data_IF_180875438855
#
_entry.id   IF_180875438855
#
_cell.length_a   1.000
_cell.length_b   1.000
_cell.length_c   1.000
_cell.angle_alpha   90.00
_cell.angle_beta   90.00
_cell.angle_gamma   90.00
#
_symmetry.space_group_name_H-M   'P 1'
#
loop_
_entity.id
_entity.type
_entity.pdbx_description
1 polymer ?
#
# COMPACT_ATOMS: atom_id res chain seq x y z
N UNK A 1 4.50 10.90 33.16
CA UNK A 1 4.69 11.10 32.01
C UNK A 1 5.18 10.52 31.25
N UNK A 2 4.62 9.61 29.67
CA UNK A 2 5.14 9.03 28.77
C UNK A 2 6.25 10.11 27.57
N UNK A 3 7.24 9.58 28.05
CA UNK A 3 8.22 9.93 27.17
C UNK A 3 7.57 9.02 25.46
N UNK A 4 7.67 10.15 24.92
CA UNK A 4 6.79 9.93 23.52
C UNK A 4 8.37 9.78 22.93
N UNK A 5 8.73 8.72 22.17
CA UNK A 5 9.43 7.98 21.39
C UNK A 5 9.31 9.20 20.06
N UNK A 6 10.12 10.23 20.24
CA UNK A 6 10.20 11.08 18.92
C UNK A 6 10.78 10.87 18.10
N UNK A 7 10.03 10.20 17.14
CA UNK A 7 11.22 9.62 15.61
C UNK A 7 12.01 10.83 15.26
N UNK A 8 13.22 10.74 14.72
CA UNK A 8 14.28 11.59 14.26
C UNK A 8 13.63 12.15 13.06
N UNK A 9 13.31 11.52 12.32
CA UNK A 9 12.77 12.12 10.62
C UNK A 9 11.00 12.57 11.31
N UNK A 10 10.26 13.22 10.59
CA UNK A 10 9.35 13.70 10.16
C UNK A 10 8.95 12.54 8.77
N UNK A 11 9.65 12.06 8.31
CA UNK A 11 9.95 11.20 7.12
C UNK A 11 10.39 10.16 7.33
N UNK A 12 10.22 9.00 7.25
CA UNK A 12 11.46 7.80 7.53
C UNK A 12 10.95 6.67 6.19
N UNK A 13 12.23 6.31 6.00
CA UNK A 13 12.51 5.57 4.78
C UNK A 13 12.40 3.99 5.64
N UNK A 14 11.17 3.60 4.84
CA UNK A 14 11.13 1.70 5.44
C UNK A 14 11.03 0.96 4.46
N UNK A 15 12.02 0.95 3.16
CA UNK A 15 11.83 0.04 2.24
C UNK A 15 12.55 -1.17 2.61
N UNK A 16 13.66 -1.39 3.66
CA UNK A 16 14.68 -2.35 3.73
C UNK A 16 12.76 -3.49 4.47
N UNK A 17 11.52 -2.92 5.30
CA UNK A 17 10.73 -3.80 5.98
C UNK A 17 9.66 -3.88 4.92
N UNK A 18 9.07 -2.72 3.88
CA UNK A 18 8.22 -2.91 3.11
C UNK A 18 8.08 -3.69 2.09
N UNK A 19 9.80 -3.58 1.31
CA UNK A 19 10.05 -4.33 -0.21
C UNK A 19 9.86 -5.86 0.27
N UNK A 20 10.39 -6.12 0.68
CA UNK A 20 10.05 -7.67 1.28
C UNK A 20 8.73 -8.34 0.80
N UNK A 21 7.31 -7.45 1.78
CA UNK A 21 6.21 -7.46 1.57
C UNK A 21 5.45 -7.43 -0.49
N UNK A 22 6.15 -6.44 -0.49
CA UNK A 22 5.40 -6.17 -2.35
C UNK A 22 5.67 -7.12 -2.90
N UNK A 23 7.30 -7.51 -3.13
CA UNK A 23 8.50 -8.26 -4.16
C UNK A 23 6.73 -9.77 -3.83
N UNK A 24 6.88 -10.39 -2.42
CA UNK A 24 5.95 -11.38 -2.12
C UNK A 24 4.37 -10.91 -2.51
N UNK A 25 3.70 -10.37 -2.12
CA UNK A 25 2.78 -9.96 -3.06
C UNK A 25 2.45 -9.87 -4.14
N UNK A 26 3.56 -9.12 -5.53
CA UNK A 26 3.88 -9.63 -6.47
C UNK A 26 4.18 -10.79 -7.34
N UNK A 27 4.73 -11.28 -6.84
CA UNK A 27 5.14 -12.94 -6.94
C UNK A 27 3.17 -13.43 -7.11
N UNK A 28 2.68 -13.57 -6.25
CA UNK A 28 1.96 -14.29 -5.85
C UNK A 28 0.21 -13.97 -6.81
N UNK A 29 0.25 -12.46 -7.16
CA UNK A 29 -0.98 -11.85 -7.54
C UNK A 29 -0.42 -11.63 -8.92
N UNK A 30 -1.13 -12.02 -9.72
CA UNK A 30 -1.04 -11.70 -11.10
C UNK A 30 -1.15 -9.89 -11.97
N UNK A 31 -2.45 -9.52 -11.19
CA UNK A 31 -2.91 -8.29 -11.38
C UNK A 31 -1.63 -7.13 -10.77
N UNK A 32 -0.43 -7.92 -9.94
CA UNK A 32 0.40 -6.32 -9.64
C UNK A 32 1.89 -6.84 -10.55
N UNK A 33 1.66 -7.79 -11.63
CA UNK A 33 3.00 -8.21 -12.10
C UNK A 33 3.72 -6.81 -12.98
N UNK A 34 2.78 -6.00 -13.63
CA UNK A 34 3.50 -4.78 -13.96
C UNK A 34 4.19 -3.74 -13.33
N UNK A 35 4.05 -3.65 -11.70
CA UNK A 35 4.82 -3.26 -10.60
C UNK A 35 6.03 -3.75 -10.37
N UNK A 36 7.29 -2.85 -10.84
CA UNK A 36 8.61 -3.28 -10.08
C UNK A 36 8.55 -2.76 -8.84
N UNK A 37 8.69 -3.34 -7.50
CA UNK A 37 9.11 -2.57 -6.31
C UNK A 37 10.26 -2.08 -6.05
N UNK A 38 11.26 -1.87 -6.72
CA UNK A 38 12.50 -1.25 -6.66
C UNK A 38 12.23 0.24 -7.14
N UNK A 39 11.20 0.51 -7.71
CA UNK A 39 10.94 1.65 -8.54
C UNK A 39 10.08 2.31 -7.06
N UNK A 40 9.60 1.85 -6.40
CA UNK A 40 8.70 2.50 -5.26
C UNK A 40 9.99 2.95 -4.10
N UNK A 41 9.67 3.84 -3.86
CA UNK A 41 9.69 4.62 -2.55
C UNK A 41 8.94 4.51 -1.62
N UNK A 42 9.32 3.78 -0.30
CA UNK A 42 8.45 3.79 0.94
C UNK A 42 8.67 4.30 2.26
N UNK A 43 7.85 4.64 2.49
CA UNK A 43 7.98 5.92 3.82
C UNK A 43 7.17 5.69 4.71
N UNK A 44 7.70 6.10 6.36
CA UNK A 44 6.54 6.22 7.40
C UNK A 44 6.69 8.17 6.87
N UNK A 45 5.46 8.47 7.31
CA UNK A 45 4.89 10.00 7.64
C UNK A 45 4.28 10.01 9.22
N UNK A 46 5.48 10.31 10.17
CA UNK A 46 4.90 10.70 11.10
C UNK A 46 4.37 11.84 11.92
N UNK A 47 4.88 12.92 11.11
CA UNK A 47 4.42 14.57 10.84
C UNK A 47 2.58 14.24 10.62
N UNK A 48 1.84 13.69 10.07
CA UNK A 48 0.64 13.85 10.01
C UNK A 48 -0.34 12.81 10.01
N UNK A 49 -1.73 12.60 9.89
CA UNK A 49 -2.51 11.93 9.98
C UNK A 49 -3.18 11.31 8.80
N UNK A 50 -2.65 12.44 7.60
CA UNK A 50 -3.29 12.34 6.61
C UNK A 50 -4.18 13.22 6.27
N UNK A 51 -5.37 12.99 6.47
CA UNK A 51 -6.56 13.98 6.14
C UNK A 51 -7.11 13.98 7.20
N UNK A 52 -7.86 15.57 7.54
CA UNK A 52 -8.84 15.46 9.09
C UNK A 52 -10.09 15.04 9.38
N UNK A 53 -10.55 15.29 7.68
CA UNK A 53 -12.24 14.36 7.69
C UNK A 53 -12.15 13.20 7.86
N UNK A 54 -11.16 12.55 7.03
CA UNK A 54 -11.40 11.10 6.82
C UNK A 54 -10.21 10.07 7.37
N UNK A 55 -9.87 9.07 8.11
CA UNK A 55 -8.48 8.77 8.55
C UNK A 55 -7.82 7.93 6.95
N UNK A 56 -6.89 8.34 7.07
CA UNK A 56 -5.88 7.78 6.00
C UNK A 56 -4.72 7.00 6.67
N UNK A 57 -4.07 5.69 5.72
CA UNK A 57 -3.79 4.77 6.51
C UNK A 57 -2.51 4.81 5.57
N UNK A 58 -2.41 5.15 4.46
CA UNK A 58 -1.57 4.96 3.35
C UNK A 58 -1.79 6.02 2.34
N UNK A 59 -1.14 6.72 0.95
CA UNK A 59 -1.09 7.68 -0.27
C UNK A 59 0.23 6.75 -0.89
N UNK A 60 -0.07 6.50 -2.04
CA UNK A 60 0.09 5.65 -3.41
C UNK A 60 0.62 6.99 -3.59
N UNK A 61 1.94 7.66 -4.18
CA UNK A 61 1.95 8.89 -5.29
C UNK A 61 3.17 8.91 -6.45
N UNK A 62 2.73 9.38 -7.54
CA UNK A 62 4.14 9.69 -8.62
C UNK A 62 5.04 10.40 -8.43
N UNK A 63 6.56 10.40 -7.92
CA UNK A 63 7.36 11.32 -7.97
C UNK A 63 7.46 12.21 -9.10
N UNK A 64 7.49 13.41 -8.69
CA UNK A 64 7.71 14.51 -9.50
C UNK A 64 8.79 13.96 -10.80
N UNK A 65 9.21 14.52 -11.99
CA UNK A 65 10.49 14.52 -12.89
C UNK A 65 11.40 15.16 -12.28
N UNK A 66 10.99 16.45 -11.63
CA UNK A 66 12.29 16.73 -11.14
C UNK A 66 13.54 16.25 -9.68
N UNK A 67 11.98 15.27 -9.27
CA UNK A 67 12.58 15.17 -7.58
C UNK A 67 13.15 13.23 -8.17
N UNK A 68 12.50 12.40 -9.32
CA UNK A 68 13.26 11.52 -10.17
C UNK A 68 14.61 11.85 -10.75
N UNK A 69 15.02 12.73 -11.19
CA UNK A 69 16.29 13.53 -11.69
C UNK A 69 17.38 13.77 -10.58
N UNK A 70 17.03 14.32 -9.30
CA UNK A 70 17.57 14.59 -8.41
C UNK A 70 17.67 13.36 -7.56
N UNK A 71 16.81 12.31 -7.30
CA UNK A 71 17.57 11.17 -6.75
C UNK A 71 18.46 10.47 -7.83
N UNK A 72 18.43 10.46 -8.73
CA UNK A 72 19.18 9.31 -9.71
C UNK A 72 20.82 10.41 -9.56
N UNK A 73 20.88 11.70 -9.60
CA UNK A 73 22.03 12.11 -9.48
C UNK A 73 22.34 12.14 -7.75
N UNK A 74 21.88 11.72 -7.07
CA UNK A 74 22.83 11.69 -5.76
C UNK A 74 22.87 9.96 -5.62
N UNK A 75 22.88 9.15 -6.85
CA UNK A 75 23.23 7.86 -6.87
C UNK A 75 22.10 6.78 -5.99
N UNK A 76 20.74 7.04 -5.87
CA UNK A 76 20.13 6.72 -5.55
C UNK A 76 19.39 5.78 -6.56
N UNK A 77 18.11 4.82 -6.33
CA UNK A 77 17.62 4.20 -7.18
C UNK A 77 16.59 5.05 -7.97
N UNK A 78 15.96 4.57 -8.98
CA UNK A 78 15.35 5.49 -9.94
C UNK A 78 13.75 5.27 -9.27
N UNK A 79 13.49 5.85 -8.25
CA UNK A 79 11.76 6.09 -7.72
C UNK A 79 11.23 6.29 -8.79
N UNK A 80 10.24 6.02 -9.17
CA UNK A 80 8.90 6.83 -9.63
C UNK A 80 8.01 6.99 -9.07
N UNK A 81 8.00 6.21 -7.76
CA UNK A 81 6.37 6.21 -7.19
C UNK A 81 7.33 6.08 -5.62
N UNK A 82 5.76 6.83 -4.94
CA UNK A 82 5.98 6.68 -2.82
C UNK A 82 4.80 5.85 -2.34
N UNK A 83 5.11 5.38 -1.74
CA UNK A 83 4.07 4.99 -0.75
C UNK A 83 4.14 5.36 0.68
N UNK A 84 3.59 6.18 0.97
CA UNK A 84 3.39 7.19 2.03
C UNK A 84 2.48 6.23 3.36
N UNK A 85 2.86 5.84 4.23
CA UNK A 85 1.97 4.84 5.83
C UNK A 85 2.32 5.76 6.55
N UNK A 86 0.97 6.47 7.22
CA UNK A 86 0.92 7.27 8.26
C UNK A 86 0.82 6.45 9.43
N UNK A 87 1.77 6.87 10.51
CA UNK A 87 2.50 6.07 11.65
C UNK A 87 1.06 6.21 12.70
N UNK A 88 0.68 7.61 12.92
CA UNK A 88 -0.40 7.67 13.56
C UNK A 88 -1.65 6.70 13.36
N UNK A 89 -1.93 5.98 12.25
CA UNK A 89 -3.43 5.71 11.50
C UNK A 89 -2.72 4.30 11.69
N UNK A 90 -1.52 3.75 11.71
CA UNK A 90 -1.28 2.42 11.26
C UNK A 90 -0.18 1.54 12.36
N UNK A 91 0.08 2.02 13.45
CA UNK A 91 0.90 2.06 14.26
C UNK A 91 0.23 0.60 14.85
N UNK A 92 -1.16 0.61 15.38
CA UNK A 92 -1.65 -0.33 15.92
C UNK A 92 -1.84 -1.59 15.00
N UNK A 93 -1.88 -1.80 13.84
CA UNK A 93 -1.95 -2.83 12.45
C UNK A 93 -0.91 -3.98 13.16
N UNK A 94 -1.73 -5.23 12.85
CA UNK A 94 -0.54 -6.28 12.80
C UNK A 94 0.29 -6.77 11.39
N UNK A 95 0.99 -7.91 11.53
CA UNK A 95 1.32 -7.99 10.12
C UNK A 95 0.42 -8.14 8.98
N UNK A 96 -0.34 -9.00 9.09
CA UNK A 96 -1.65 -9.44 8.43
C UNK A 96 -2.66 -7.93 7.49
N UNK A 97 -2.62 -7.43 8.25
CA UNK A 97 -3.35 -6.29 8.06
C UNK A 97 -2.06 -5.36 7.22
N UNK A 98 -0.61 -5.09 7.57
CA UNK A 98 0.31 -4.32 6.93
C UNK A 98 0.21 -5.01 5.49
N UNK A 99 0.55 -6.43 5.16
CA UNK A 99 0.40 -6.83 4.24
C UNK A 99 -0.41 -6.40 3.18
N UNK A 100 -1.82 -6.22 3.93
CA UNK A 100 -3.02 -6.36 2.92
C UNK A 100 -3.35 -4.34 2.70
N UNK A 101 -2.64 -3.78 3.45
CA UNK A 101 -2.71 -2.50 3.29
C UNK A 101 -1.27 -2.11 1.82
N UNK A 102 -0.45 -3.05 2.32
CA UNK A 102 0.51 -2.71 1.06
C UNK A 102 -0.19 -3.76 -0.01
N UNK A 103 -0.46 -4.50 -0.33
CA UNK A 103 -0.97 -4.79 -1.59
C UNK A 103 -2.12 -3.88 -1.98
N UNK A 104 -2.76 -3.06 -1.01
CA UNK A 104 -4.13 -1.85 -1.57
C UNK A 104 -3.29 -0.96 -2.55
N UNK A 105 -2.13 -0.46 -1.56
CA UNK A 105 -1.28 0.71 -2.51
C UNK A 105 -0.94 0.42 -3.50
N UNK A 106 -0.11 -0.79 -3.50
CA UNK A 106 -0.10 -1.53 -5.13
C UNK A 106 -0.81 -1.68 -6.15
N UNK A 107 -2.01 -1.88 -5.53
CA UNK A 107 -3.17 -1.83 -6.55
C UNK A 107 -3.75 -0.20 -7.05
N UNK A 108 -2.85 0.08 -6.73
CA UNK A 108 -3.29 1.86 -7.24
C UNK A 108 -2.67 2.04 -8.27
N UNK A 109 -1.02 1.44 -8.46
CA UNK A 109 -0.40 1.69 -9.48
C UNK A 109 -0.74 1.38 -10.52
N UNK A 110 -1.24 1.83 -11.99
CA UNK A 110 -1.63 1.12 -13.44
C UNK A 110 -0.98 0.42 -13.96
N UNK A 111 -1.15 -0.01 -14.94
CA UNK A 111 -0.37 -0.39 -16.16
C UNK A 111 0.53 0.22 -16.79
N UNK A 112 -0.35 1.52 -16.93
CA UNK A 112 0.50 2.67 -18.00
C UNK A 112 1.43 3.32 -16.86
N UNK A 113 1.02 2.96 -15.51
CA UNK A 113 1.86 3.83 -14.31
C UNK A 113 1.58 5.09 -13.91
N UNK A 114 0.24 5.04 -14.28
CA UNK A 114 -0.75 6.22 -13.45
C UNK A 114 -1.10 5.73 -12.37
N UNK A 115 -1.46 6.81 -11.10
CA UNK A 115 -2.11 6.19 -9.84
C UNK A 115 -3.75 6.64 -10.36
N UNK A 116 -4.03 5.29 -10.03
CA UNK A 116 -5.74 5.10 -10.30
C UNK A 116 -6.39 5.56 -8.99
N UNK A 117 -7.56 6.91 -9.11
CA UNK A 117 -7.92 6.99 -8.27
C UNK A 117 -8.85 5.96 -7.39
N UNK A 118 -8.80 5.90 -6.19
CA UNK A 118 -9.71 5.26 -5.64
C UNK A 118 -10.87 5.35 -5.72
N UNK A 119 -11.17 4.29 -6.65
CA UNK A 119 -13.06 4.88 -7.24
C UNK A 119 -14.01 3.85 -5.68
N UNK A 120 -15.32 4.22 -5.68
CA UNK A 120 -16.07 3.15 -5.07
C UNK A 120 -16.10 1.69 -4.92
N UNK A 121 -15.32 1.27 -6.24
CA UNK A 121 -15.03 -0.16 -6.56
C UNK A 121 -13.95 -0.83 -6.19
N UNK A 122 -12.45 -0.02 -6.56
CA UNK A 122 -11.48 -0.60 -5.53
C UNK A 122 -11.39 -0.29 -3.78
N UNK A 123 -12.11 0.60 -3.48
CA UNK A 123 -12.45 0.33 -1.98
C UNK A 123 -13.54 -0.81 -1.81
N UNK A 124 -14.21 -0.96 -2.35
CA UNK A 124 -15.58 -2.02 -2.41
C UNK A 124 -14.77 -3.18 -2.08
N UNK A 125 -13.76 -3.80 -3.10
CA UNK A 125 -13.19 -4.59 -3.80
C UNK A 125 -12.41 -5.41 -1.96
N UNK A 126 -11.77 -4.45 -1.86
CA UNK A 126 -11.08 -4.88 -0.67
C UNK A 126 -11.93 -4.82 0.69
N UNK A 127 -13.17 -4.07 0.69
CA UNK A 127 -14.52 -4.21 1.76
C UNK A 127 -15.08 -5.36 1.75
N UNK A 128 -15.18 -5.52 0.33
CA UNK A 128 -15.62 -7.03 0.19
C UNK A 128 -15.19 -8.46 0.48
N UNK A 129 -13.75 -8.53 -0.01
CA UNK A 129 -12.29 -9.69 0.58
C UNK A 129 -12.29 -9.78 2.19
N UNK A 130 -12.27 -8.10 2.71
CA UNK A 130 -11.41 -8.44 4.14
C UNK A 130 -12.79 -7.97 4.85
N UNK A 131 -13.67 -7.19 4.36
CA UNK A 131 -14.56 -6.50 5.73
C UNK A 131 -14.34 -5.16 5.72
N UNK A 132 -15.32 -4.71 6.23
CA UNK A 132 -15.21 -2.75 6.23
C UNK A 132 -14.00 -2.43 7.33
N UNK A 133 -14.14 -3.35 8.58
CA UNK A 133 -13.19 -3.06 9.26
C UNK A 133 -11.78 -3.46 9.30
N UNK A 134 -11.53 -4.16 8.20
CA UNK A 134 -10.11 -5.03 8.38
C UNK A 134 -8.83 -4.32 8.57
N UNK A 135 -8.78 -3.24 9.36
CA UNK A 135 -7.71 -2.07 9.53
C UNK A 135 -7.69 -2.11 11.12
N UNK A 136 -8.92 -2.27 11.74
CA UNK A 136 -8.84 -2.21 12.83
C UNK A 136 -8.09 -3.22 14.01
N UNK A 137 -7.51 -2.73 15.24
CA UNK A 137 -6.31 -3.38 15.99
C UNK A 137 -7.12 -4.91 15.95
N UNK A 138 -8.39 -4.97 16.33
CA UNK A 138 -9.35 -5.98 17.05
C UNK A 138 -9.80 -6.91 16.00
N UNK A 139 -9.67 -6.47 14.77
CA UNK A 139 -10.26 -7.22 13.48
C UNK A 139 -9.64 -8.30 12.75
N UNK A 140 -9.79 -9.51 12.62
CA UNK A 140 -9.47 -10.56 12.24
C UNK A 140 -9.10 -10.46 10.57
N UNK A 141 -7.79 -10.13 9.63
CA UNK A 141 -7.35 -9.74 8.77
C UNK A 141 -6.82 -10.81 7.97
N UNK A 142 -7.45 -11.95 7.16
CA UNK A 142 -6.24 -13.02 6.48
C UNK A 142 -5.47 -12.71 6.37
N UNK A 143 -4.13 -13.33 6.02
CA UNK A 143 -2.84 -12.76 5.37
C UNK A 143 -2.68 -13.21 4.24
N UNK A 144 -2.68 -11.98 3.27
CA UNK A 144 -2.70 -12.30 1.89
C UNK A 144 -1.36 -13.00 0.91
N UNK A 145 -0.33 -13.26 1.79
CA UNK A 145 0.55 -14.09 1.32
C UNK A 145 0.68 -15.40 1.91
N UNK A 146 -0.77 -16.11 2.84
CA UNK A 146 -0.71 -17.30 3.07
C UNK A 146 -1.20 -18.33 2.40
N UNK A 147 -0.91 -19.36 1.81
CA UNK A 147 -0.94 -20.26 0.50
C UNK A 147 -2.43 -20.28 1.00
N UNK A 148 -3.04 -20.81 1.62
CA UNK A 148 -4.44 -20.62 1.80
C UNK A 148 -5.43 -19.87 1.58
N UNK A 149 -4.90 -18.41 1.31
CA UNK A 149 -5.76 -17.65 1.19
C UNK A 149 -5.63 -17.12 -0.64
N UNK A 150 -6.78 -17.35 -0.95
CA UNK A 150 -6.50 -17.32 -2.90
C UNK A 150 -7.82 -15.69 -2.81
N UNK A 151 -7.38 -15.47 -3.35
CA UNK A 151 -7.76 -13.63 -3.56
C UNK A 151 -9.09 -13.49 -4.21
N UNK A 152 -9.21 -14.32 -5.50
CA UNK A 152 -10.15 -14.54 -6.42
C UNK A 152 -11.36 -15.07 -5.48
N UNK A 153 -11.45 -15.96 -4.55
CA UNK A 153 -12.10 -16.58 -4.20
C UNK A 153 -12.54 -15.70 -2.82
N UNK A 154 -11.91 -15.26 -2.05
CA UNK A 154 -12.04 -14.13 -1.27
C UNK A 154 -13.25 -12.94 -1.74
N UNK A 155 -12.93 -12.34 -3.17
CA UNK A 155 -13.70 -11.81 -4.14
C UNK A 155 -14.55 -12.37 -4.59
N UNK A 156 -14.83 -13.87 -4.78
CA UNK A 156 -16.46 -14.71 -4.99
C UNK A 156 -16.11 -13.61 -6.75
N UNK A 157 -17.87 -13.84 -7.45
CA UNK A 157 -18.50 -13.16 -8.38
C UNK A 157 -18.08 -12.21 -8.65
N UNK A 158 -17.42 -11.08 -7.43
CA UNK A 158 -17.02 -9.70 -8.10
C UNK A 158 -15.96 -9.60 -8.53
N UNK A 159 -14.99 -10.83 -9.03
CA UNK A 159 -13.68 -10.30 -9.59
C UNK A 159 -13.59 -10.56 -10.70
N UNK A 160 -14.49 -11.38 -11.41
CA UNK A 160 -15.10 -11.53 -13.10
C UNK A 160 -15.61 -10.14 -13.82
N UNK A 161 -16.14 -9.19 -12.94
CA UNK A 161 -17.11 -8.00 -13.55
C UNK A 161 -16.13 -6.92 -14.14
N UNK A 162 -14.76 -7.46 -13.67
CA UNK A 162 -13.74 -6.47 -14.38
C UNK A 162 -12.81 -6.65 -15.37
N UNK A 163 -13.39 -8.08 -16.08
CA UNK A 163 -12.59 -8.32 -17.35
C UNK A 163 -13.92 -8.25 -18.77
N UNK A 164 -14.81 -8.02 -17.72
CA UNK A 164 -16.23 -8.29 -19.25
C UNK A 164 -16.47 -6.99 -19.48
N UNK A 165 -16.21 -5.80 -19.34
CA UNK A 165 -16.27 -4.26 -19.37
C UNK A 165 -15.53 -4.12 -20.68
N UNK A 166 -15.51 -4.53 -21.62
CA UNK A 166 -15.17 -4.10 -22.40
C UNK A 166 -16.44 -3.51 -23.54
#
# INVERSE_FOLDING_TARGET
MAVKASSEFDYEICNNRIRPIAEALIAKYEELRHIDPEKILFLVNHKSSGSKKQMVLARTNRISPKWTEILYQLGACSYFYTVEFYAKTTAAMDESQMVALVYRELRRIGPEGEILIPDVHDWWQILMGLGRKWFYPDSTCPNLLDDNVDWKKLMGQYYEDIHSAE
#
